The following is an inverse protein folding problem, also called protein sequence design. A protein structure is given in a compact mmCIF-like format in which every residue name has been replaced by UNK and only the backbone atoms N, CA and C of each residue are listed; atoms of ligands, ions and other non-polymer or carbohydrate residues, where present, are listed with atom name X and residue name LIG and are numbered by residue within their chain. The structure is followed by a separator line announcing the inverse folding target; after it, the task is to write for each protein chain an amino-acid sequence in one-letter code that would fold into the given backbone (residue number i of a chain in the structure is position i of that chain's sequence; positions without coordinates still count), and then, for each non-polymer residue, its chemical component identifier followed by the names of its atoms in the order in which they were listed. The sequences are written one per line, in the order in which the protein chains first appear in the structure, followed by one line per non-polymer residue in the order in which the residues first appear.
data_IF_280244542833
#
_entry.id   IF_280244542833
#
_cell.length_a   1.000
_cell.length_b   1.000
_cell.length_c   1.000
_cell.angle_alpha   90.00
_cell.angle_beta   90.00
_cell.angle_gamma   90.00
#
_symmetry.space_group_name_H-M   'P 1'
#
loop_
_entity.id
_entity.type
_entity.pdbx_description
1 polymer ?
#
# COMPACT_ATOMS: atom_id res chain seq x y z
N UNK A 1 32.93 6.01 8.58
CA UNK A 1 32.05 6.70 8.11
C UNK A 1 30.92 5.96 7.61
N UNK A 2 29.78 6.55 7.30
CA UNK A 2 28.62 5.91 6.72
C UNK A 2 28.53 5.73 4.89
N UNK A 3 29.03 4.66 5.02
CA UNK A 3 29.39 5.19 2.61
C UNK A 3 27.31 4.88 2.60
N UNK A 4 27.02 6.08 2.00
CA UNK A 4 25.60 5.91 1.59
C UNK A 4 25.43 5.78 0.28
N UNK A 5 25.02 4.64 -0.04
CA UNK A 5 24.86 4.16 -1.84
C UNK A 5 23.07 4.92 -2.45
N UNK A 6 23.18 5.42 -2.93
CA UNK A 6 22.25 6.25 -3.49
C UNK A 6 22.11 5.16 -5.07
N UNK A 7 20.72 4.52 -4.98
CA UNK A 7 20.39 3.50 -6.21
C UNK A 7 19.17 4.74 -6.62
N UNK A 8 19.49 5.13 -7.90
CA UNK A 8 17.90 5.83 -8.92
C UNK A 8 16.88 4.85 -9.19
N UNK A 9 16.12 5.18 -8.76
CA UNK A 9 14.69 3.76 -8.94
C UNK A 9 13.66 5.00 -9.95
N UNK A 10 13.49 4.50 -11.18
CA UNK A 10 12.02 4.26 -11.81
C UNK A 10 10.77 4.80 -11.20
N UNK A 11 10.20 6.18 -11.29
CA UNK A 11 8.36 6.04 -11.10
C UNK A 11 7.96 6.54 -12.36
N UNK A 12 7.19 5.95 -12.22
CA UNK A 12 5.82 6.07 -13.23
C UNK A 12 4.72 6.62 -12.84
N UNK A 13 4.39 8.08 -13.39
CA UNK A 13 2.94 8.68 -12.76
C UNK A 13 2.11 8.25 -13.38
N UNK A 14 0.55 8.21 -13.30
CA UNK A 14 -0.47 7.93 -13.84
C UNK A 14 -1.61 9.06 -13.01
N UNK A 15 -2.01 10.03 -14.39
CA UNK A 15 -2.94 11.47 -13.76
C UNK A 15 -4.18 10.54 -14.23
N UNK A 16 -5.14 11.03 -13.48
CA UNK A 16 -6.68 11.03 -13.85
C UNK A 16 -7.43 11.92 -13.63
N UNK A 17 -8.08 12.41 -13.94
CA UNK A 17 -8.78 13.48 -14.18
C UNK A 17 -10.30 13.60 -13.75
N UNK A 18 -10.54 11.82 -13.42
CA UNK A 18 -11.98 11.55 -13.06
C UNK A 18 -11.64 10.08 -12.66
N UNK A 19 -12.86 9.69 -11.74
CA UNK A 19 -12.20 7.97 -10.79
C UNK A 19 -12.23 7.39 -12.10
N UNK A 20 -11.58 6.45 -12.59
CA UNK A 20 -11.51 5.52 -13.65
C UNK A 20 -11.48 4.27 -13.24
N UNK A 21 -12.20 2.77 -14.25
CA UNK A 21 -12.27 1.43 -13.68
C UNK A 21 -11.17 1.50 -14.77
N UNK A 22 -10.32 0.38 -14.11
CA UNK A 22 -8.87 -0.10 -14.16
C UNK A 22 -8.98 -1.80 -14.10
N UNK A 23 -8.02 -2.55 -14.77
CA UNK A 23 -7.44 -3.99 -14.32
C UNK A 23 -7.31 -3.57 -13.06
N UNK A 24 -7.70 -5.07 -12.25
CA UNK A 24 -7.84 -5.45 -10.93
C UNK A 24 -6.61 -6.22 -10.30
N UNK A 25 -6.64 -6.02 -9.38
CA UNK A 25 -5.23 -7.46 -8.88
C UNK A 25 -5.46 -8.90 -9.49
N UNK A 26 -4.56 -9.47 -9.06
CA UNK A 26 -4.38 -10.73 -10.10
C UNK A 26 -5.10 -11.57 -8.76
N UNK A 27 -5.16 -11.00 -7.62
CA UNK A 27 -6.19 -11.96 -6.85
C UNK A 27 -6.09 -11.18 -5.47
N UNK A 28 -7.34 -11.56 -5.52
CA UNK A 28 -8.33 -10.78 -4.17
C UNK A 28 -8.63 -11.96 -3.05
N UNK A 29 -7.63 -11.89 -2.22
CA UNK A 29 -7.99 -13.14 -0.88
C UNK A 29 -9.02 -12.29 -0.48
N UNK A 30 -9.69 -11.06 -0.26
CA UNK A 30 -10.67 -11.08 0.82
C UNK A 30 -12.47 -12.10 0.19
N UNK A 31 -12.20 -12.33 -1.14
CA UNK A 31 -13.34 -13.40 -1.26
C UNK A 31 -12.92 -14.81 -0.60
N UNK A 32 -12.19 -14.85 -0.50
CA UNK A 32 -12.01 -16.26 0.37
C UNK A 32 -13.05 -16.49 1.74
N UNK A 33 -13.65 -17.43 1.37
CA UNK A 33 -14.86 -18.41 2.44
C UNK A 33 -13.73 -18.97 3.69
N UNK A 34 -14.34 -18.01 4.85
CA UNK A 34 -13.99 -18.31 6.37
C UNK A 34 -14.66 -18.19 7.21
N UNK A 35 -14.17 -18.75 8.57
CA UNK A 35 -15.37 -18.55 9.36
C UNK A 35 -15.13 -17.52 10.38
N UNK A 36 -15.52 -16.42 11.00
CA UNK A 36 -15.08 -15.43 11.63
C UNK A 36 -15.42 -15.66 12.83
N UNK A 37 -15.28 -16.62 13.84
CA UNK A 37 -15.76 -17.06 15.09
C UNK A 37 -17.22 -17.20 15.52
N UNK A 38 -18.21 -16.31 14.87
CA UNK A 38 -19.56 -16.51 14.59
C UNK A 38 -20.54 -16.34 13.62
N UNK A 39 -19.96 -16.54 12.50
CA UNK A 39 -20.61 -16.55 11.10
C UNK A 39 -19.90 -17.23 10.36
N UNK A 40 -19.95 -17.96 9.26
CA UNK A 40 -19.39 -18.20 7.76
C UNK A 40 -19.07 -16.56 7.15
N UNK A 41 -18.49 -16.46 6.77
CA UNK A 41 -17.83 -14.80 5.41
C UNK A 41 -17.73 -16.11 4.28
N UNK A 42 -18.65 -14.91 2.76
CA UNK A 42 -18.49 -15.94 1.64
C UNK A 42 -18.82 -17.34 1.49
N UNK A 43 -19.56 -17.81 2.33
CA UNK A 43 -19.91 -19.85 2.68
C UNK A 43 -20.17 -20.22 1.34
N UNK A 44 -21.02 -19.22 0.23
CA UNK A 44 -21.37 -19.63 -1.46
C UNK A 44 -20.10 -19.62 -1.95
N UNK A 45 -18.89 -19.13 -2.22
CA UNK A 45 -17.63 -19.12 -2.52
C UNK A 45 -17.08 -20.47 -1.92
N UNK A 46 -16.78 -21.71 -3.22
CA UNK A 46 -15.86 -22.67 -3.17
C UNK A 46 -14.55 -21.97 -2.39
N UNK A 47 -14.05 -22.76 -1.57
CA UNK A 47 -12.42 -22.67 -1.32
C UNK A 47 -11.45 -22.86 -2.38
N UNK A 48 -11.26 -22.26 -3.22
CA UNK A 48 -10.82 -22.85 -4.97
C UNK A 48 -10.05 -21.76 -4.78
N UNK A 49 -8.43 -22.23 -5.62
CA UNK A 49 -7.70 -20.49 -6.18
C UNK A 49 -8.72 -19.85 -7.64
N UNK A 50 -9.24 -20.68 -8.16
CA UNK A 50 -10.20 -20.01 -9.08
C UNK A 50 -10.90 -18.70 -9.06
N UNK A 51 -11.38 -18.71 -7.86
CA UNK A 51 -12.55 -18.15 -7.37
C UNK A 51 -12.48 -16.61 -6.30
N UNK A 52 -10.88 -16.66 -6.25
CA UNK A 52 -9.86 -15.41 -5.79
C UNK A 52 -9.44 -15.00 -6.72
N UNK A 53 -8.45 -15.69 -7.85
CA UNK A 53 -8.07 -14.99 -9.36
C UNK A 53 -8.35 -14.46 -10.12
N UNK A 54 -8.38 -12.82 -10.20
CA UNK A 54 -8.96 -12.44 -11.81
C UNK A 54 -9.40 -12.86 -12.59
N UNK A 55 -10.53 -13.17 -13.41
CA UNK A 55 -11.00 -13.28 -14.66
C UNK A 55 -10.10 -13.23 -15.88
N UNK A 56 -9.69 -13.32 -16.98
CA UNK A 56 -8.75 -12.75 -18.21
C UNK A 56 -10.43 -12.19 -18.72
N UNK A 57 -9.98 -11.00 -18.98
CA UNK A 57 -11.44 -10.45 -19.86
C UNK A 57 -12.53 -10.04 -19.31
N UNK A 58 -12.27 -10.29 -17.51
CA UNK A 58 -13.01 -9.97 -16.70
C UNK A 58 -12.56 -9.10 -15.41
N UNK A 59 -11.52 -8.53 -15.92
CA UNK A 59 -10.69 -8.28 -14.67
C UNK A 59 -11.02 -6.80 -14.45
N UNK A 60 -12.00 -6.02 -15.14
CA UNK A 60 -11.72 -4.65 -14.65
C UNK A 60 -13.17 -4.13 -13.68
N UNK A 61 -12.65 -4.53 -12.51
CA UNK A 61 -13.18 -4.35 -11.03
C UNK A 61 -12.78 -3.20 -10.13
N UNK A 62 -11.26 -2.96 -10.78
CA UNK A 62 -10.90 -1.43 -9.65
C UNK A 62 -11.29 -0.46 -10.45
N UNK A 63 -11.74 0.22 -9.18
CA UNK A 63 -12.11 1.64 -9.07
C UNK A 63 -11.09 2.87 -8.80
N UNK A 64 -10.16 3.13 -9.76
CA UNK A 64 -9.06 3.91 -9.41
C UNK A 64 -9.71 5.60 -9.18
N UNK A 65 -9.48 5.84 -7.77
CA UNK A 65 -10.14 8.01 -7.58
C UNK A 65 -9.27 8.17 -8.69
N UNK A 66 -9.81 9.58 -8.77
CA UNK A 66 -9.13 10.92 -9.65
C UNK A 66 -7.68 11.34 -8.76
N UNK A 67 -6.80 11.93 -9.43
CA UNK A 67 -5.98 12.79 -9.19
C UNK A 67 -4.16 12.04 -9.64
N UNK A 68 -3.84 11.85 -8.85
CA UNK A 68 -1.85 11.31 -9.72
C UNK A 68 -1.51 10.25 -8.78
N UNK A 69 -1.42 9.05 -9.32
CA UNK A 69 -0.96 7.48 -9.12
C UNK A 69 0.05 7.27 -9.10
N UNK A 70 1.12 7.60 -8.23
CA UNK A 70 2.74 6.87 -8.70
C UNK A 70 2.73 5.66 -8.59
N UNK A 71 3.90 4.91 -9.53
CA UNK A 71 4.16 3.08 -9.15
C UNK A 71 5.54 3.31 -9.56
N UNK A 72 6.68 2.94 -8.28
CA UNK A 72 8.04 2.65 -8.77
C UNK A 72 8.68 1.74 -8.72
N UNK A 73 9.40 0.95 -9.10
CA UNK A 73 9.87 -0.15 -9.61
C UNK A 73 10.96 -0.49 -8.80
N UNK A 74 11.29 -1.77 -8.30
CA UNK A 74 12.15 -1.93 -7.37
C UNK A 74 13.67 -2.34 -7.95
N UNK A 75 14.97 -1.77 -7.63
CA UNK A 75 16.04 -1.80 -8.52
C UNK A 75 16.25 -3.63 -8.76
N UNK A 76 16.80 -3.64 -9.93
CA UNK A 76 17.17 -5.11 -10.56
C UNK A 76 17.31 -5.92 -9.66
N UNK A 77 18.41 -5.63 -8.43
CA UNK A 77 19.12 -6.23 -7.38
C UNK A 77 17.96 -6.86 -6.46
N UNK A 78 17.17 -5.92 -6.44
CA UNK A 78 16.06 -6.39 -5.18
C UNK A 78 14.43 -7.25 -6.03
N UNK A 79 14.91 -7.64 -7.56
CA UNK A 79 13.87 -8.40 -8.20
C UNK A 79 14.21 -9.73 -8.84
N UNK A 80 15.69 -9.88 -8.48
CA UNK A 80 16.23 -11.16 -8.78
C UNK A 80 15.88 -12.18 -7.51
N UNK A 81 15.44 -13.33 -7.77
CA UNK A 81 15.69 -14.55 -7.16
C UNK A 81 16.89 -15.39 -6.95
N UNK A 82 17.20 -15.80 -6.23
CA UNK A 82 18.73 -16.97 -6.03
C UNK A 82 18.01 -18.51 -5.43
N UNK A 83 18.34 -19.34 -6.48
CA UNK A 83 18.02 -20.44 -6.50
C UNK A 83 19.02 -21.28 -5.17
N UNK A 84 18.78 -21.67 -4.01
CA UNK A 84 19.62 -22.46 -3.06
C UNK A 84 18.98 -23.75 -3.59
N UNK A 85 20.26 -24.66 -3.20
CA UNK A 85 20.73 -25.74 -3.07
C UNK A 85 19.49 -26.93 -3.00
N UNK A 86 19.00 -26.10 -1.64
CA UNK A 86 17.46 -26.92 -0.96
C UNK A 86 16.32 -26.71 -1.92
N UNK A 87 16.63 -26.40 -3.63
CA UNK A 87 15.86 -26.22 -4.93
C UNK A 87 14.26 -24.85 -4.26
N UNK A 88 15.18 -24.53 -2.86
CA UNK A 88 14.28 -23.44 -2.82
C UNK A 88 14.37 -22.15 -3.42
N UNK A 89 13.51 -21.28 -3.96
CA UNK A 89 14.32 -19.76 -4.93
C UNK A 89 13.74 -18.75 -3.83
N UNK A 90 15.02 -17.80 -3.46
CA UNK A 90 14.89 -16.81 -2.29
C UNK A 90 14.96 -15.85 -2.95
N UNK A 91 13.97 -14.56 -2.62
CA UNK A 91 14.04 -13.11 -2.95
C UNK A 91 14.46 -12.30 -2.30
N UNK A 92 15.52 -11.48 -2.38
CA UNK A 92 16.35 -10.70 -1.17
C UNK A 92 14.79 -10.09 -0.64
N UNK A 93 14.70 -9.12 0.70
CA UNK A 93 14.25 -8.05 1.23
C UNK A 93 14.25 -6.95 0.89
N UNK A 94 12.72 -6.10 0.42
CA UNK A 94 12.83 -4.94 0.18
C UNK A 94 12.69 -4.15 0.64
N UNK A 95 12.90 -2.56 0.43
CA UNK A 95 12.35 -1.15 1.32
C UNK A 95 10.92 -1.44 1.23
N UNK A 96 9.95 -0.69 2.34
CA UNK A 96 9.25 -0.70 3.28
C UNK A 96 8.79 0.40 3.75
N UNK A 97 9.76 1.53 4.17
CA UNK A 97 9.41 3.00 4.50
C UNK A 97 9.86 3.43 2.91
N UNK A 98 8.75 4.47 2.68
CA UNK A 98 8.92 5.54 1.48
C UNK A 98 8.73 6.33 2.12
N UNK A 99 9.77 7.46 2.05
CA UNK A 99 9.06 9.26 1.82
C UNK A 99 9.05 9.65 1.06
N UNK A 100 7.58 9.63 0.84
CA UNK A 100 7.17 10.77 -0.64
C UNK A 100 7.15 12.45 0.11
N UNK A 101 7.89 13.16 -0.86
CA UNK A 101 7.89 14.04 -0.89
C UNK A 101 7.23 15.37 -2.44
N UNK A 102 5.75 15.79 -2.03
CA UNK A 102 5.62 16.65 -3.01
C UNK A 102 5.75 18.04 -2.90
N UNK A 103 6.16 18.85 -4.03
CA UNK A 103 6.88 20.34 -3.97
C UNK A 103 5.46 20.26 -5.21
N UNK A 104 5.08 21.79 -4.83
CA UNK A 104 4.55 22.43 -5.66
C UNK A 104 4.96 24.05 -5.81
N UNK A 105 5.39 24.24 -7.10
CA UNK A 105 5.28 25.90 -7.06
C UNK A 105 4.59 26.87 -7.27
N UNK A 106 4.11 27.34 -6.03
CA UNK A 106 2.79 28.70 -6.10
C UNK A 106 3.44 30.03 -6.94
N UNK A 107 4.69 30.23 -6.89
CA UNK A 107 5.13 31.32 -7.14
C UNK A 107 6.56 31.06 -7.48
N UNK A 108 7.25 32.06 -8.24
CA UNK A 108 8.79 31.68 -8.25
C UNK A 108 9.34 31.79 -7.16
N UNK A 109 9.35 32.28 -6.34
CA UNK A 109 10.23 32.43 -5.16
C UNK A 109 9.70 31.58 -3.78
N UNK A 110 8.30 30.30 -3.77
CA UNK A 110 7.44 30.14 -2.58
C UNK A 110 7.00 28.58 -3.60
N UNK A 111 8.03 27.04 -3.14
CA UNK A 111 7.43 26.17 -2.73
C UNK A 111 7.01 25.38 -1.73
N UNK A 112 5.75 24.94 -1.61
CA UNK A 112 4.90 24.05 -0.81
C UNK A 112 5.74 23.02 -0.76
N UNK A 113 6.16 22.39 0.14
CA UNK A 113 6.64 21.25 0.29
C UNK A 113 5.65 19.97 1.45
N UNK A 114 5.14 19.41 0.91
CA UNK A 114 4.56 18.05 1.63
C UNK A 114 4.50 16.96 1.60
N UNK A 115 4.17 16.43 2.44
CA UNK A 115 5.18 14.78 2.93
C UNK A 115 4.66 13.93 3.58
N UNK A 116 4.75 12.57 2.99
CA UNK A 116 4.15 11.24 3.30
C UNK A 116 5.02 9.70 3.76
N UNK A 117 4.74 9.40 4.64
CA UNK A 117 5.11 7.94 4.71
C UNK A 117 4.57 7.38 4.23
N UNK A 118 4.68 5.98 3.28
CA UNK A 118 4.21 4.74 2.52
C UNK A 118 5.18 3.73 3.93
N UNK A 119 4.31 3.24 4.26
CA UNK A 119 4.53 1.81 5.21
C UNK A 119 4.27 0.55 4.57
N UNK A 120 5.08 -0.18 3.64
CA UNK A 120 4.42 -0.83 2.62
C UNK A 120 3.80 -2.05 3.32
N UNK A 121 4.64 -2.81 4.43
CA UNK A 121 4.66 -3.80 5.02
C UNK A 121 3.56 -3.70 6.64
N UNK A 122 2.67 -2.60 6.81
CA UNK A 122 2.09 -2.88 7.62
C UNK A 122 0.53 -3.67 7.62
N UNK A 123 0.17 -4.21 8.22
CA UNK A 123 -1.02 -4.74 8.44
C UNK A 123 -2.59 -4.07 9.48
N UNK A 124 -3.03 -3.79 8.33
CA UNK A 124 -4.06 -3.02 8.82
C UNK A 124 -5.06 -4.31 10.17
N UNK A 125 -5.96 -3.82 11.20
CA UNK A 125 -6.32 -5.09 12.09
C UNK A 125 -7.49 -5.76 11.03
N UNK A 126 -7.87 -6.97 11.86
CA UNK A 126 -9.17 -7.99 11.45
C UNK A 126 -10.31 -7.01 11.17
N UNK A 127 -11.03 -7.56 10.10
CA UNK A 127 -12.40 -7.03 9.94
C UNK A 127 -13.31 -6.71 10.91
N UNK A 128 -13.28 -8.20 11.82
CA UNK A 128 -14.40 -8.07 12.86
C UNK A 128 -14.05 -6.69 13.79
N UNK A 129 -12.32 -6.28 14.01
CA UNK A 129 -12.11 -5.30 14.90
C UNK A 129 -11.96 -4.08 14.36
N UNK A 130 -11.81 -3.72 12.92
CA UNK A 130 -11.91 -2.64 11.86
C UNK A 130 -13.24 -2.06 11.98
N UNK A 131 -14.12 -3.19 11.65
CA UNK A 131 -15.45 -2.61 12.07
C UNK A 131 -16.32 -2.33 12.92
N UNK A 132 -15.91 -2.79 14.39
CA UNK A 132 -16.31 -1.58 15.15
C UNK A 132 -16.00 -0.60 15.09
N UNK A 133 -14.98 0.06 14.78
CA UNK A 133 -14.56 1.57 14.69
C UNK A 133 -16.03 2.29 13.42
N UNK A 134 -16.06 3.65 14.00
CA UNK A 134 -17.34 4.53 13.12
C UNK A 134 -16.30 4.37 11.50
N UNK A 135 -17.57 4.58 10.83
CA UNK A 135 -17.60 4.31 9.41
C UNK A 135 -16.41 5.86 8.93
N UNK A 136 -16.32 6.55 9.57
CA UNK A 136 -15.58 8.01 9.68
C UNK A 136 -14.07 7.56 10.11
N UNK A 137 -14.06 6.81 10.68
CA UNK A 137 -12.57 6.67 11.41
C UNK A 137 -11.56 6.14 10.45
N UNK A 138 -10.46 6.93 10.38
CA UNK A 138 -8.94 7.31 9.56
C UNK A 138 -8.95 5.69 9.02
N UNK A 139 -8.07 4.80 10.56
CA UNK A 139 -8.18 3.91 9.66
C UNK A 139 -9.12 2.44 9.41
N UNK A 140 -10.13 2.86 9.94
CA UNK A 140 -11.34 2.11 8.50
C UNK A 140 -11.80 3.11 7.57
N UNK A 141 -10.75 3.72 6.66
CA UNK A 141 -11.02 4.75 5.71
C UNK A 141 -9.94 4.11 4.74
N UNK A 142 -8.46 4.36 5.41
CA UNK A 142 -7.15 3.93 4.76
C UNK A 142 -7.45 2.62 4.50
N UNK A 143 -7.79 1.90 4.74
CA UNK A 143 -7.85 0.63 4.93
C UNK A 143 -8.42 -0.09 3.28
N UNK A 144 -9.74 0.83 2.85
CA UNK A 144 -10.40 0.59 1.41
C UNK A 144 -9.16 0.64 0.68
N UNK A 145 -8.48 1.51 0.55
CA UNK A 145 -7.20 1.99 -0.53
C UNK A 145 -5.63 0.56 -0.59
N UNK A 146 -5.52 0.27 0.30
CA UNK A 146 -4.76 -1.08 0.62
C UNK A 146 -5.13 -2.19 -0.21
N UNK A 147 -4.18 -2.91 -0.73
CA UNK A 147 -4.34 -3.82 -1.15
C UNK A 147 -4.41 -5.26 -0.30
N UNK A 148 -4.78 -6.88 -0.27
CA UNK A 148 -5.05 -7.68 0.29
C UNK A 148 -4.38 -8.32 -0.08
N UNK A 149 -3.37 -9.29 1.28
CA UNK A 149 -2.60 -10.16 0.82
C UNK A 149 -2.74 -11.33 2.32
N UNK A 150 -3.22 -12.84 1.84
CA UNK A 150 -3.05 -13.25 2.51
C UNK A 150 -2.12 -13.52 4.13
N UNK A 151 -2.44 -14.17 4.45
CA UNK A 151 -1.61 -14.41 5.99
C UNK A 151 -2.14 -16.33 6.54
N UNK A 152 -1.04 -16.35 6.87
CA UNK A 152 -0.88 -17.60 7.78
C UNK A 152 -1.98 -17.65 9.02
N UNK A 153 -2.97 -18.60 9.02
CA UNK A 153 -3.37 -18.86 9.85
C UNK A 153 -3.54 -19.88 10.44
N UNK A 154 -2.34 -20.40 10.21
CA UNK A 154 -1.43 -22.03 11.12
C UNK A 154 -1.06 -21.29 12.40
N UNK A 155 -2.02 -22.03 13.39
CA UNK A 155 -1.54 -21.97 14.78
C UNK A 155 -2.57 -20.49 15.04
N UNK A 156 -3.40 -20.22 14.77
CA UNK A 156 -4.16 -18.74 15.10
C UNK A 156 -5.13 -19.56 16.00
N UNK A 157 -6.20 -18.69 16.19
CA UNK A 157 -7.33 -19.10 16.69
C UNK A 157 -8.66 -19.28 16.05
N UNK A 158 -9.23 -20.40 16.51
CA UNK A 158 -10.71 -20.80 15.28
C UNK A 158 -11.34 -19.38 14.93
N UNK A 159 -11.60 -18.72 13.84
CA UNK A 159 -12.09 -17.95 13.61
C UNK A 159 -11.76 -16.67 12.77
N UNK A 160 -10.27 -17.08 13.18
CA UNK A 160 -9.16 -16.07 11.87
C UNK A 160 -9.16 -15.71 10.46
N UNK A 161 -9.12 -14.30 10.32
CA UNK A 161 -8.94 -14.15 8.78
C UNK A 161 -8.22 -14.42 8.13
N UNK A 162 -8.17 -15.10 7.01
CA UNK A 162 -7.02 -15.99 6.00
C UNK A 162 -6.30 -14.62 5.17
N UNK A 163 -7.20 -13.51 5.64
CA UNK A 163 -6.06 -12.61 4.90
C UNK A 163 -5.92 -11.13 5.43
N UNK A 164 -5.56 -10.29 5.25
CA UNK A 164 -5.01 -8.54 5.86
C UNK A 164 -4.88 -7.73 4.78
N UNK A 165 -5.12 -6.18 5.26
CA UNK A 165 -4.87 -5.31 4.28
C UNK A 165 -3.76 -4.86 4.43
N UNK A 166 -3.08 -4.91 3.30
CA UNK A 166 -1.78 -4.12 3.51
C UNK A 166 -0.82 -2.85 3.30
N UNK A 167 0.01 -1.70 3.73
CA UNK A 167 0.22 -1.18 3.19
C UNK A 167 -0.73 0.20 3.50
N UNK A 168 0.17 0.98 4.30
CA UNK A 168 -0.69 2.70 4.31
C UNK A 168 0.30 4.12 3.43
N UNK A 169 -0.51 4.53 3.84
CA UNK A 169 0.18 6.04 3.86
C UNK A 169 -0.19 7.23 4.94
N UNK A 170 0.73 7.85 5.37
CA UNK A 170 0.91 8.69 6.75
C UNK A 170 1.26 9.89 6.04
N UNK A 171 0.12 10.94 6.48
CA UNK A 171 1.09 12.24 6.34
C UNK A 171 1.88 12.74 7.13
N UNK A 172 3.11 13.48 7.26
CA UNK A 172 3.88 14.04 7.72
C UNK A 172 4.10 15.30 8.31
N UNK A 173 4.36 16.15 9.00
CA UNK A 173 5.21 17.41 9.28
C UNK A 173 6.17 17.31 9.33
N UNK A 174 7.25 18.40 8.91
CA UNK A 174 8.60 18.70 8.67
C UNK A 174 9.05 20.12 9.25
N UNK A 175 9.24 19.79 11.08
CA UNK A 175 10.39 20.78 11.18
C UNK A 175 11.34 21.11 10.87
N UNK A 176 11.39 22.41 10.28
CA UNK A 176 12.58 23.36 9.19
C UNK A 176 13.84 23.12 10.26
N UNK A 177 13.64 23.80 11.82
CA UNK A 177 14.15 24.11 12.59
C UNK A 177 15.00 23.01 13.37
N UNK A 178 14.38 22.03 13.32
CA UNK A 178 14.69 20.10 14.41
C UNK A 178 15.23 19.59 13.36
N UNK A 179 14.77 19.50 11.91
CA UNK A 179 14.89 18.90 10.89
C UNK A 179 14.08 17.31 11.40
N UNK A 180 12.95 17.29 11.95
CA UNK A 180 12.26 16.17 12.57
C UNK A 180 10.66 16.41 11.67
N UNK A 181 10.70 14.80 11.26
CA UNK A 181 9.30 14.62 10.79
C UNK A 181 8.45 13.82 12.07
N UNK A 182 7.58 14.60 11.92
CA UNK A 182 6.26 13.88 13.07
C UNK A 182 4.98 13.68 12.58
N UNK A 183 4.08 12.50 12.73
CA UNK A 183 3.19 12.52 12.27
C UNK A 183 1.96 13.48 12.06
N UNK A 184 1.16 13.85 11.04
CA UNK A 184 0.27 14.89 11.19
C UNK A 184 -0.67 14.91 11.60
N UNK A 185 -1.56 15.51 12.04
CA UNK A 185 -3.18 15.23 12.69
C UNK A 185 -3.88 15.89 11.69
N UNK A 186 -5.43 15.59 12.25
CA UNK A 186 -6.32 16.36 11.01
C UNK A 186 -6.11 18.01 11.24
N UNK A 187 -6.48 18.96 10.02
CA UNK A 187 -6.47 20.11 9.75
C UNK A 187 -4.93 20.69 9.70
N UNK A 188 -4.27 19.21 9.26
CA UNK A 188 -2.76 19.99 8.50
C UNK A 188 -3.03 19.59 6.91
N UNK A 189 -2.47 21.32 6.09
CA UNK A 189 -2.10 21.10 4.57
C UNK A 189 -1.62 19.37 4.45
N UNK A 190 -2.34 18.91 3.16
CA UNK A 190 -2.51 17.69 2.85
C UNK A 190 -2.80 16.29 3.27
N UNK A 191 -3.55 17.10 4.99
CA UNK A 191 -3.92 15.75 5.73
C UNK A 191 -5.59 15.39 5.14
N UNK A 192 -5.49 13.81 4.66
CA UNK A 192 -7.12 13.56 4.38
C UNK A 192 -7.33 12.58 5.37
N UNK A 193 -8.40 12.14 5.89
CA UNK A 193 -9.01 11.29 6.35
C UNK A 193 -8.12 9.73 6.52
N UNK A 194 -7.83 9.27 5.62
CA UNK A 194 -7.24 8.67 5.37
C UNK A 194 -6.25 7.87 5.79
N UNK A 195 -5.11 9.44 6.34
CA UNK A 195 -3.59 9.15 6.62
C UNK A 195 -3.91 8.81 7.66
N UNK A 196 -3.12 7.60 8.00
CA UNK A 196 -3.50 6.81 9.31
C UNK A 196 -2.40 7.84 10.71
N UNK A 197 -3.46 8.22 11.63
CA UNK A 197 -2.75 8.45 12.77
C UNK A 197 -2.94 7.54 13.72
N UNK A 198 -2.17 6.19 14.14
CA UNK A 198 -2.36 5.29 14.56
C UNK A 198 -1.76 5.45 15.90
N UNK A 199 -2.61 5.99 17.41
CA UNK A 199 -2.02 6.21 18.46
C UNK A 199 -2.21 5.28 19.27
N UNK A 200 -2.65 3.82 18.57
CA UNK A 200 -3.07 2.53 20.03
C UNK A 200 -1.67 1.76 19.33
N UNK A 201 -0.99 1.52 18.34
CA UNK A 201 0.42 0.61 18.22
C UNK A 201 -0.25 -0.53 17.84
N UNK A 202 -1.28 -0.91 17.04
CA UNK A 202 -1.22 -1.88 16.07
C UNK A 202 -0.18 -2.14 15.27
N UNK A 203 0.79 -2.87 15.69
CA UNK A 203 2.21 -3.23 14.78
C UNK A 203 2.31 -4.27 14.06
N UNK A 204 1.29 -4.60 13.72
CA UNK A 204 1.38 -5.93 12.76
C UNK A 204 1.98 -5.76 11.27
N UNK A 205 3.31 -6.27 11.26
CA UNK A 205 3.95 -6.02 10.27
C UNK A 205 4.21 -7.81 8.95
N UNK A 206 3.79 -7.52 7.47
CA UNK A 206 3.96 -8.06 6.95
C UNK A 206 5.42 -9.14 6.59
N UNK A 207 5.84 -9.91 6.97
CA UNK A 207 6.98 -10.65 7.29
C UNK A 207 7.10 -10.65 6.11
N UNK A 208 8.81 -10.37 5.48
CA UNK A 208 9.63 -10.78 4.36
C UNK A 208 9.12 -10.20 3.32
N UNK A 209 8.87 -9.15 3.14
CA UNK A 209 8.46 -8.70 1.87
C UNK A 209 9.47 -8.08 1.10
N UNK A 210 9.16 -9.39 -0.57
CA UNK A 210 9.93 -8.93 -1.62
C UNK A 210 9.31 -8.35 -2.55
N UNK A 211 9.76 -8.66 -3.74
CA UNK A 211 9.39 -8.10 -4.81
C UNK A 211 8.13 -8.96 -5.60
N UNK A 212 8.05 -10.13 -4.64
CA UNK A 212 6.85 -11.10 -5.52
C UNK A 212 5.93 -11.03 -4.51
N UNK A 213 6.25 -10.54 -3.14
CA UNK A 213 5.00 -10.71 -2.70
C UNK A 213 4.51 -11.59 -1.56
N UNK A 214 3.40 -12.03 -2.39
CA UNK A 214 2.79 -13.73 -1.42
C UNK A 214 3.36 -14.44 -2.82
N UNK A 215 4.09 -14.30 -3.30
CA UNK A 215 4.43 -15.46 -4.51
C UNK A 215 4.10 -15.07 -5.66
N UNK A 216 3.52 -13.81 -5.93
CA UNK A 216 3.11 -13.30 -7.56
C UNK A 216 4.07 -12.69 -8.31
N UNK A 217 4.91 -13.37 -9.18
CA UNK A 217 5.79 -12.75 -9.82
C UNK A 217 5.84 -11.38 -10.49
N UNK A 218 4.31 -10.91 -10.73
CA UNK A 218 4.43 -9.33 -11.29
C UNK A 218 3.65 -8.68 -10.07
N UNK A 219 3.77 -8.63 -8.42
CA UNK A 219 3.61 -8.20 -7.62
C UNK A 219 3.80 -6.70 -7.55
N UNK A 220 5.21 -6.58 -7.23
CA UNK A 220 6.26 -5.23 -7.36
C UNK A 220 6.02 -4.13 -9.04
N UNK A 221 6.04 -5.35 -10.05
CA UNK A 221 5.60 -4.52 -11.45
C UNK A 221 4.53 -4.42 -12.04
N UNK A 222 3.46 -4.58 -11.51
CA UNK A 222 2.24 -5.22 -11.87
C UNK A 222 1.21 -3.47 -10.73
N UNK A 223 1.11 -2.05 -10.99
CA UNK A 223 0.38 -1.50 -9.61
C UNK A 223 -0.92 -1.58 -8.99
N UNK A 224 -2.14 -2.42 -9.53
CA UNK A 224 -3.15 -3.08 -8.70
C UNK A 224 -2.98 -4.17 -7.79
N UNK A 225 -1.76 -4.40 -7.89
CA UNK A 225 -0.98 -5.45 -6.79
C UNK A 225 -0.43 -4.86 -5.88
N UNK A 226 0.45 -3.91 -5.89
CA UNK A 226 1.20 -3.10 -4.81
C UNK A 226 1.05 -1.56 -4.84
N UNK A 227 -0.39 -1.44 -5.18
CA UNK A 227 -1.08 0.35 -5.48
C UNK A 227 -0.55 1.09 -3.33
N UNK A 228 -0.69 0.37 -2.32
CA UNK A 228 -0.26 0.59 -1.32
C UNK A 228 0.88 0.47 -0.73
N UNK A 229 1.83 0.09 -1.64
CA UNK A 229 3.12 -0.77 -0.77
C UNK A 229 4.02 -0.54 -1.58
N UNK A 230 4.29 -0.16 -3.32
CA UNK A 230 5.15 0.05 -3.73
C UNK A 230 4.31 1.50 -5.39
N UNK A 231 3.76 1.70 -4.08
CA UNK A 231 2.46 2.95 -4.93
C UNK A 231 2.44 4.25 -4.06
N UNK A 232 1.83 5.13 -4.28
CA UNK A 232 1.27 5.91 -4.02
C UNK A 232 0.29 6.83 -4.76
N UNK A 233 -0.93 7.69 -4.12
CA UNK A 233 -2.02 7.91 -4.53
C UNK A 233 -2.03 9.82 -3.67
N UNK A 234 -2.48 10.70 -4.62
CA UNK A 234 -2.38 11.91 -4.62
C UNK A 234 -3.83 12.67 -4.87
N UNK A 235 -5.05 12.77 -4.31
CA UNK A 235 -6.34 12.63 -5.03
C UNK A 235 -6.13 14.48 -5.37
N UNK A 236 -5.00 14.98 -4.69
CA UNK A 236 -5.30 16.63 -4.94
C UNK A 236 -4.82 16.76 -5.73
N UNK A 237 -3.86 16.62 -7.23
CA UNK A 237 -3.24 17.09 -7.97
C UNK A 237 -4.13 17.05 -8.87
N UNK A 238 -3.93 18.08 -9.48
CA UNK A 238 -4.73 18.48 -10.50
C UNK A 238 -3.93 18.65 -12.00
N UNK A 239 -4.84 18.75 -13.04
CA UNK A 239 -4.48 18.96 -14.09
C UNK A 239 -4.03 20.89 -14.29
N UNK A 240 -2.55 20.46 -14.68
CA UNK A 240 -1.85 21.95 -15.08
C UNK A 240 -1.31 22.10 -13.69
N UNK A 241 -1.12 21.89 -12.54
CA UNK A 241 -0.43 21.74 -11.31
C UNK A 241 1.34 21.41 -11.56
N UNK A 242 1.70 22.73 -11.27
CA UNK A 242 3.45 22.59 -11.69
C UNK A 242 4.48 21.94 -10.24
N UNK A 243 3.80 20.46 -10.26
CA UNK A 243 4.69 19.93 -8.90
C UNK A 243 5.59 18.74 -9.63
N UNK A 244 6.36 18.46 -8.74
CA UNK A 244 7.55 17.34 -8.36
C UNK A 244 7.38 16.74 -7.02
N UNK A 245 7.51 15.25 -7.62
CA UNK A 245 7.40 14.45 -6.21
C UNK A 245 8.82 13.77 -6.34
N UNK A 246 9.66 13.86 -4.98
CA UNK A 246 10.14 12.78 -4.46
C UNK A 246 10.45 11.44 -4.26
N UNK A 247 10.65 10.40 -4.03
CA UNK A 247 10.42 9.18 -3.34
C UNK A 247 11.71 8.60 -3.07
N UNK A 248 11.80 8.45 -1.66
CA UNK A 248 13.36 7.91 -0.80
C UNK A 248 12.57 6.67 -0.02
N UNK A 249 13.39 5.78 0.42
CA UNK A 249 13.12 4.42 0.80
C UNK A 249 14.92 3.64 0.98
#
# INVERSE_FOLDING_TARGET
MKTVLLVPIRTDALFLSEDTIVTEASVDFSRLPYFNGTRDVNADVAFISENVISQPLQDQNLRLKKGVHLHWALPDALTRGRHLETGRTEFPRVPNRWLIAKKVEEDPTTTVMTYWMVESDYLFPEEKDILLLPENDPLRLARRESVVVPVDIGGRESGSQPFRHMGRKIALNFDRDTFVFTVAEAGVEGYEPGDVYDPAGATDRYDSLTAVGYGEPSFAAFYPNCRSVFGFHDPDFSEGDLASYDILG
#
